data_IF_414463519579
#
_entry.id   IF_414463519579
#
_cell.length_a   1.000
_cell.length_b   1.000
_cell.length_c   1.000
_cell.angle_alpha   90.00
_cell.angle_beta   90.00
_cell.angle_gamma   90.00
#
_symmetry.space_group_name_H-M   'P 1'
#
loop_
_entity.id
_entity.type
_entity.pdbx_description
1 polymer ?
#
# COMPACT_ATOMS: atom_id res chain seq x y z
N UNK A 1 -14.21 11.44 -82.67
CA UNK A 1 -13.45 12.04 -81.92
C UNK A 1 -14.01 11.46 -80.31
N UNK A 2 -15.35 10.58 -80.48
CA UNK A 2 -16.00 10.24 -79.29
C UNK A 2 -14.75 9.39 -78.34
N UNK A 3 -14.04 8.18 -79.22
CA UNK A 3 -13.24 7.23 -78.77
C UNK A 3 -11.69 7.71 -78.13
N UNK A 4 -11.37 9.28 -78.57
CA UNK A 4 -10.05 10.01 -77.85
C UNK A 4 -10.86 9.91 -76.21
N UNK A 5 -11.91 11.01 -76.68
CA UNK A 5 -12.30 10.94 -75.12
C UNK A 5 -12.62 10.15 -73.81
N UNK A 6 -12.92 9.02 -74.52
CA UNK A 6 -13.43 7.95 -73.54
C UNK A 6 -11.72 7.29 -73.19
N UNK A 7 -11.02 6.87 -74.21
CA UNK A 7 -9.56 6.66 -73.60
C UNK A 7 -8.87 7.80 -72.70
N UNK A 8 -9.22 9.10 -72.33
CA UNK A 8 -8.40 10.22 -71.85
C UNK A 8 -9.21 9.61 -70.70
N UNK A 9 -10.70 9.50 -70.61
CA UNK A 9 -11.52 9.28 -68.96
C UNK A 9 -10.51 8.17 -68.28
N UNK A 10 -10.62 6.99 -69.00
CA UNK A 10 -10.16 5.78 -68.52
C UNK A 10 -8.60 5.57 -67.98
N UNK A 11 -7.82 6.54 -68.60
CA UNK A 11 -6.83 6.74 -67.88
C UNK A 11 -6.72 7.22 -66.39
N UNK A 12 -7.62 8.88 -66.69
CA UNK A 12 -7.48 9.51 -65.39
C UNK A 12 -8.26 8.44 -64.73
N UNK A 13 -9.62 7.71 -64.52
CA UNK A 13 -10.11 6.84 -63.96
C UNK A 13 -8.83 5.76 -63.52
N UNK A 14 -7.99 5.49 -63.96
CA UNK A 14 -6.54 4.74 -63.56
C UNK A 14 -6.00 5.37 -62.79
N UNK A 15 -5.34 6.63 -63.17
CA UNK A 15 -4.24 7.30 -62.36
C UNK A 15 -5.25 7.50 -61.24
N UNK A 16 -6.78 7.57 -61.02
CA UNK A 16 -7.51 7.93 -59.74
C UNK A 16 -7.25 6.63 -58.64
N UNK A 17 -7.56 6.06 -59.49
CA UNK A 17 -8.04 4.32 -58.69
C UNK A 17 -6.39 3.87 -57.96
N UNK A 18 -5.08 4.22 -58.72
CA UNK A 18 -4.02 3.68 -58.22
C UNK A 18 -3.41 5.01 -56.61
N UNK A 19 -3.89 6.19 -57.03
CA UNK A 19 -3.49 6.72 -55.82
C UNK A 19 -4.37 6.62 -54.87
N UNK A 20 -5.61 5.97 -55.06
CA UNK A 20 -6.47 5.85 -53.82
C UNK A 20 -6.01 4.39 -53.17
N UNK A 21 -5.51 3.76 -53.86
CA UNK A 21 -4.95 1.87 -53.52
C UNK A 21 -4.10 2.51 -52.81
N UNK A 22 -2.99 3.65 -52.91
CA UNK A 22 -1.76 3.82 -52.44
C UNK A 22 -2.08 4.60 -51.37
N UNK A 23 -3.27 5.43 -50.92
CA UNK A 23 -3.50 5.92 -50.07
C UNK A 23 -3.77 5.14 -49.04
N UNK A 24 -4.89 4.35 -49.11
CA UNK A 24 -5.34 3.10 -48.24
C UNK A 24 -4.41 2.48 -47.68
N UNK A 25 -3.23 1.87 -48.74
CA UNK A 25 -2.25 1.28 -48.17
C UNK A 25 -1.51 2.00 -46.79
N UNK A 26 -0.71 3.19 -46.99
CA UNK A 26 -0.55 3.93 -46.14
C UNK A 26 -0.91 4.13 -44.79
N UNK A 27 -2.53 4.15 -44.56
CA UNK A 27 -3.49 4.73 -43.62
C UNK A 27 -3.56 2.69 -43.07
N UNK A 28 -3.45 1.89 -43.76
CA UNK A 28 -3.22 0.62 -43.34
C UNK A 28 -1.88 0.10 -42.43
N UNK A 29 -1.18 0.85 -43.18
CA UNK A 29 0.75 0.83 -42.65
C UNK A 29 0.53 1.47 -41.14
N UNK A 30 -0.15 2.72 -40.94
CA UNK A 30 -0.04 3.96 -39.76
C UNK A 30 -1.11 2.96 -38.87
N UNK A 31 -1.95 2.14 -39.17
CA UNK A 31 -3.09 1.54 -38.39
C UNK A 31 -2.40 -0.11 -37.80
N UNK A 32 -1.93 -0.58 -38.73
CA UNK A 32 -0.75 -1.77 -38.01
C UNK A 32 0.32 -1.25 -36.97
N UNK A 33 1.19 -0.43 -37.09
CA UNK A 33 1.73 0.40 -36.09
C UNK A 33 1.39 1.22 -34.89
N UNK A 34 -0.05 1.08 -34.96
CA UNK A 34 -0.68 1.60 -34.01
C UNK A 34 -1.07 0.09 -32.78
N UNK A 35 -1.76 -0.64 -33.84
CA UNK A 35 -2.04 -1.71 -33.02
C UNK A 35 -0.86 -2.27 -32.76
N UNK A 36 0.78 -2.54 -33.00
CA UNK A 36 1.78 -3.45 -32.94
C UNK A 36 1.87 -2.33 -31.44
N UNK A 37 2.17 -1.51 -31.45
CA UNK A 37 2.80 -0.31 -30.13
C UNK A 37 1.67 -0.67 -28.93
N UNK A 38 0.32 -0.29 -29.31
CA UNK A 38 -0.15 -1.11 -28.03
C UNK A 38 -0.81 -2.22 -27.88
N UNK A 39 -0.10 -2.97 -28.73
CA UNK A 39 0.08 -5.00 -28.10
C UNK A 39 1.03 -4.66 -27.46
N UNK A 40 2.79 -4.14 -27.82
CA UNK A 40 3.75 -4.21 -27.41
C UNK A 40 3.55 -3.16 -25.40
N UNK A 41 2.74 -2.07 -25.98
CA UNK A 41 2.46 -1.42 -24.30
C UNK A 41 1.51 -2.56 -23.28
N UNK A 42 0.37 -3.16 -23.68
CA UNK A 42 0.25 -4.57 -22.97
C UNK A 42 0.52 -5.52 -22.90
N UNK A 43 1.52 -6.18 -23.52
CA UNK A 43 2.94 -7.11 -23.04
C UNK A 43 3.54 -6.63 -22.22
N UNK A 44 4.26 -5.31 -21.85
CA UNK A 44 4.91 -4.44 -21.35
C UNK A 44 4.05 -4.56 -19.87
N UNK A 45 3.15 -4.45 -19.56
CA UNK A 45 1.72 -3.74 -18.95
C UNK A 45 1.62 -5.25 -18.30
N UNK A 46 1.44 -6.54 -19.31
CA UNK A 46 1.24 -7.98 -18.38
C UNK A 46 2.82 -8.11 -17.69
N UNK A 47 3.69 -8.05 -18.31
CA UNK A 47 5.14 -8.49 -17.43
C UNK A 47 5.66 -7.60 -16.86
N UNK A 48 4.97 -6.19 -16.33
CA UNK A 48 4.89 -5.55 -14.84
C UNK A 48 4.56 -6.32 -14.08
N UNK A 49 3.08 -6.66 -14.30
CA UNK A 49 1.89 -7.23 -13.46
C UNK A 49 2.43 -8.36 -12.43
N UNK A 50 2.80 -9.39 -14.07
CA UNK A 50 3.67 -10.76 -13.18
C UNK A 50 5.21 -10.43 -12.66
N UNK A 51 5.95 -9.76 -12.86
CA UNK A 51 7.07 -9.08 -12.16
C UNK A 51 6.97 -9.06 -10.44
N UNK A 52 5.69 -7.77 -10.80
CA UNK A 52 5.00 -7.66 -9.20
C UNK A 52 4.39 -8.81 -8.40
N UNK A 53 4.04 -9.56 -9.29
CA UNK A 53 3.44 -10.98 -8.54
C UNK A 53 4.48 -11.99 -8.21
N UNK A 54 5.37 -11.85 -8.55
CA UNK A 54 6.53 -12.72 -8.68
C UNK A 54 6.95 -12.20 -7.18
N UNK A 55 6.76 -11.32 -6.88
CA UNK A 55 7.81 -10.36 -5.31
C UNK A 55 6.60 -10.62 -4.28
N UNK A 56 6.72 -11.27 -3.39
CA UNK A 56 5.84 -12.26 -2.73
C UNK A 56 5.04 -11.71 -1.67
N UNK A 57 4.88 -10.03 -2.02
CA UNK A 57 4.49 -8.60 -1.04
C UNK A 57 2.86 -8.48 -1.27
N UNK A 58 2.16 -10.06 -1.17
CA UNK A 58 0.48 -9.73 -1.93
C UNK A 58 -0.21 -9.93 -0.54
N UNK A 59 -1.11 -8.97 -0.26
CA UNK A 59 -1.76 -9.06 0.71
C UNK A 59 -2.69 -9.75 0.99
N UNK A 60 -2.90 -11.40 1.38
CA UNK A 60 -3.93 -12.31 1.11
C UNK A 60 -5.24 -11.63 1.86
N UNK A 61 -4.94 -11.16 2.99
CA UNK A 61 -6.21 -11.33 3.89
C UNK A 61 -5.80 -9.78 4.98
N UNK A 62 -6.60 -8.64 4.93
CA UNK A 62 -6.87 -7.82 5.60
C UNK A 62 -8.08 -7.47 6.91
N UNK A 63 -7.53 -7.15 7.87
CA UNK A 63 -8.45 -7.21 8.83
C UNK A 63 -8.05 -6.42 9.88
N UNK A 64 -9.67 -4.77 9.58
CA UNK A 64 -9.30 -3.97 10.50
C UNK A 64 -10.28 -4.12 11.78
N UNK A 65 -9.33 -4.14 12.78
CA UNK A 65 -10.36 -4.37 14.31
C UNK A 65 -9.61 -3.10 15.18
N UNK A 66 -10.06 -2.10 14.91
CA UNK A 66 -10.17 -0.80 16.04
C UNK A 66 -9.55 -1.06 17.40
N UNK A 67 -7.95 -0.91 18.03
CA UNK A 67 -7.33 0.41 17.31
C UNK A 67 -5.66 -0.35 16.29
N UNK A 68 -6.28 -1.87 16.32
CA UNK A 68 -4.93 -2.60 15.00
C UNK A 68 -5.45 -3.18 13.97
N UNK A 69 -4.87 -2.85 12.76
CA UNK A 69 -4.94 -3.35 11.59
C UNK A 69 -4.33 -4.61 11.24
N UNK A 70 -4.34 -6.06 10.61
CA UNK A 70 -3.62 -6.99 10.65
C UNK A 70 -3.86 -7.24 9.70
N UNK A 71 -2.71 -7.50 8.68
CA UNK A 71 -2.11 -8.27 7.02
C UNK A 71 -2.06 -9.37 7.54
N UNK A 72 -2.62 -10.55 6.36
CA UNK A 72 -1.61 -11.78 6.14
C UNK A 72 -1.51 -11.43 4.63
N UNK A 73 -0.15 -12.00 4.97
CA UNK A 73 0.45 -11.93 3.17
C UNK A 73 0.49 -12.84 2.46
N UNK A 74 0.96 -13.10 1.37
CA UNK A 74 0.68 -14.67 0.40
C UNK A 74 2.34 -15.11 0.81
N UNK A 75 3.28 -14.86 1.71
CA UNK A 75 4.60 -16.37 2.09
C UNK A 75 3.84 -16.54 3.48
N UNK A 76 2.77 -16.21 3.90
CA UNK A 76 2.35 -16.79 5.17
C UNK A 76 2.96 -16.01 6.73
N UNK A 77 3.51 -14.62 6.62
CA UNK A 77 3.43 -14.03 7.40
C UNK A 77 2.54 -13.18 7.81
N UNK A 78 2.66 -12.39 8.71
CA UNK A 78 1.39 -11.38 8.89
C UNK A 78 2.24 -10.03 9.91
N UNK A 79 1.46 -9.16 9.16
CA UNK A 79 1.84 -7.52 10.15
C UNK A 79 1.03 -7.41 10.59
N UNK A 80 1.42 -7.08 12.50
CA UNK A 80 0.35 -6.63 12.94
C UNK A 80 0.89 -4.87 13.39
N UNK A 81 -0.11 -4.22 13.07
CA UNK A 81 -0.12 -2.47 13.18
C UNK A 81 -0.83 -1.91 14.24
N UNK A 82 -0.50 -1.29 14.91
CA UNK A 82 -1.71 -0.58 15.95
C UNK A 82 -1.63 0.94 16.16
N UNK A 83 -2.83 1.44 15.68
CA UNK A 83 -2.56 2.99 16.43
C UNK A 83 -2.76 3.08 17.55
N UNK A 84 -2.20 4.80 17.83
CA UNK A 84 -2.06 5.35 19.12
C UNK A 84 -3.12 5.38 19.77
N UNK A 85 -3.12 5.37 21.12
CA UNK A 85 -3.91 5.47 22.19
C UNK A 85 -4.53 7.19 21.92
N UNK A 86 -3.84 8.20 21.45
CA UNK A 86 -4.07 9.61 21.21
C UNK A 86 -4.54 9.91 19.96
N UNK A 87 -4.59 8.69 18.99
CA UNK A 87 -4.63 9.52 17.73
C UNK A 87 -6.45 8.62 16.60
N UNK A 88 -6.81 9.09 16.10
CA UNK A 88 -7.79 8.71 15.48
C UNK A 88 -8.07 7.24 14.12
N UNK A 89 -7.84 6.15 14.85
CA UNK A 89 -7.52 4.91 13.43
C UNK A 89 -8.68 5.27 12.14
N UNK A 90 -7.31 5.07 11.57
CA UNK A 90 -7.85 5.28 10.32
C UNK A 90 -6.82 3.90 9.38
N UNK A 91 -8.33 3.46 9.04
CA UNK A 91 -8.38 1.83 7.96
C UNK A 91 -6.79 2.09 6.63
N UNK A 92 -7.23 2.78 5.85
CA UNK A 92 -5.80 3.42 5.38
C UNK A 92 -4.81 3.14 5.03
N UNK A 93 -4.39 4.93 6.58
CA UNK A 93 -3.25 4.50 7.37
C UNK A 93 -2.24 3.46 8.25
N UNK A 94 -3.49 2.44 8.59
CA UNK A 94 -2.84 1.35 9.15
C UNK A 94 -2.54 0.03 8.29
N UNK A 95 -3.58 0.20 6.74
CA UNK A 95 -3.09 -0.46 6.03
C UNK A 95 -2.09 -0.24 5.45
N UNK A 96 -1.37 1.06 5.03
CA UNK A 96 -0.43 1.45 4.40
C UNK A 96 1.21 1.35 5.41
N UNK A 97 0.86 1.37 6.35
CA UNK A 97 1.83 1.44 7.59
C UNK A 97 2.00 0.23 7.65
N UNK A 98 1.63 -1.08 7.94
CA UNK A 98 1.59 -2.09 7.67
C UNK A 98 2.62 -2.65 5.95
N UNK A 99 2.26 -2.46 5.37
CA UNK A 99 2.65 -2.43 4.03
C UNK A 99 3.71 -1.97 4.22
N UNK A 100 4.31 -0.57 4.80
CA UNK A 100 5.80 -0.36 4.99
C UNK A 100 6.21 -1.35 5.60
N UNK A 101 5.82 -1.82 6.81
CA UNK A 101 6.70 -2.81 7.52
C UNK A 101 6.85 -4.03 7.55
N UNK A 102 5.86 -4.61 6.47
CA UNK A 102 6.22 -5.60 5.75
C UNK A 102 7.94 -5.79 4.94
N UNK A 103 7.58 -4.81 4.02
CA UNK A 103 8.96 -4.17 3.43
C UNK A 103 10.43 -3.79 4.09
N UNK A 104 10.36 -3.02 5.09
CA UNK A 104 11.49 -2.57 5.42
C UNK A 104 11.93 -3.69 6.83
N UNK A 105 10.90 -4.39 7.35
CA UNK A 105 10.93 -5.08 8.67
C UNK A 105 10.62 -4.31 9.75
N UNK A 106 10.88 -4.66 11.45
CA UNK A 106 10.15 -3.82 12.32
C UNK A 106 11.40 -2.92 13.04
N UNK A 107 11.97 -2.50 12.00
CA UNK A 107 13.04 -1.01 12.17
C UNK A 107 12.39 0.49 12.57
N UNK A 108 11.42 0.58 13.14
CA UNK A 108 10.79 1.12 13.59
C UNK A 108 11.69 2.98 13.56
N UNK A 109 12.91 2.32 14.44
CA UNK A 109 13.76 3.60 13.93
C UNK A 109 13.73 4.64 12.66
N UNK A 110 14.09 3.90 11.48
CA UNK A 110 14.19 4.03 10.44
C UNK A 110 12.48 5.10 9.72
N UNK A 111 11.43 3.89 10.17
CA UNK A 111 10.31 5.06 9.70
C UNK A 111 10.28 6.15 10.71
N UNK A 112 10.57 6.53 11.86
CA UNK A 112 10.57 7.94 12.53
C UNK A 112 11.19 8.86 12.24
N UNK A 113 12.28 8.55 11.21
CA UNK A 113 13.67 9.46 10.71
C UNK A 113 12.65 10.05 9.63
N UNK A 114 11.96 9.19 8.63
CA UNK A 114 11.39 9.55 7.18
C UNK A 114 10.36 10.21 7.79
N UNK A 115 9.41 9.62 8.88
CA UNK A 115 8.32 10.90 8.87
C UNK A 115 8.73 11.98 9.62
N UNK A 116 9.64 11.94 10.20
CA UNK A 116 10.08 13.60 10.60
C UNK A 116 10.77 14.34 10.11
N UNK A 117 11.35 13.64 8.76
CA UNK A 117 11.98 14.70 7.75
C UNK A 117 10.87 15.49 6.85
N UNK A 118 9.78 14.90 6.48
CA UNK A 118 8.49 14.94 5.63
C UNK A 118 7.37 16.01 6.83
N UNK A 119 8.10 16.48 7.76
CA UNK A 119 6.97 16.95 8.30
C UNK A 119 5.26 16.59 8.68
N UNK A 120 5.85 15.42 8.10
CA UNK A 120 3.98 14.82 7.79
C UNK A 120 4.15 13.88 9.57
N UNK A 121 3.42 14.46 10.47
CA UNK A 121 2.93 14.08 11.77
C UNK A 121 1.98 13.64 11.66
N UNK A 122 2.30 12.12 11.14
CA UNK A 122 1.52 9.94 11.64
C UNK A 122 1.35 10.22 12.84
N UNK A 123 1.86 10.30 13.60
CA UNK A 123 1.93 10.47 15.06
C UNK A 123 2.49 11.16 15.88
N UNK A 124 1.15 12.22 16.26
CA UNK A 124 0.90 13.41 17.53
C UNK A 124 1.77 12.57 18.56
N UNK A 125 3.18 12.64 19.13
CA UNK A 125 3.74 12.01 19.91
C UNK A 125 3.85 12.94 21.43
N UNK A 126 2.78 12.78 21.92
CA UNK A 126 2.61 13.56 23.18
C UNK A 126 4.09 13.74 23.81
N UNK A 127 4.50 14.95 23.63
CA UNK A 127 5.84 15.27 24.37
C UNK A 127 5.88 14.58 25.69
N UNK A 128 4.97 14.71 26.92
CA UNK A 128 4.62 14.08 28.12
C UNK A 128 4.47 12.50 28.23
N UNK A 129 4.24 11.81 27.07
CA UNK A 129 3.75 10.25 26.94
C UNK A 129 5.16 9.49 27.91
N UNK A 130 6.14 10.07 28.27
CA UNK A 130 7.70 9.43 28.72
C UNK A 130 7.15 9.76 30.68
N UNK A 131 6.98 10.95 30.61
CA UNK A 131 6.84 11.21 31.72
C UNK A 131 5.26 9.98 32.51
N UNK A 132 4.14 10.02 31.34
CA UNK A 132 2.80 9.63 32.29
C UNK A 132 3.31 7.92 32.19
N UNK A 133 4.30 7.68 31.55
CA UNK A 133 4.52 6.09 31.65
C UNK A 133 5.43 5.52 32.43
N UNK A 134 6.30 7.26 33.12
CA UNK A 134 7.01 6.95 34.30
C UNK A 134 6.15 7.11 35.50
N UNK A 135 4.90 8.03 35.45
CA UNK A 135 4.04 8.07 36.75
C UNK A 135 3.20 7.06 36.72
N UNK A 136 2.63 6.43 35.67
CA UNK A 136 1.72 5.01 35.90
C UNK A 136 2.57 3.41 36.18
N UNK A 137 4.05 3.72 36.17
CA UNK A 137 4.57 2.85 36.70
C UNK A 137 4.97 2.64 38.25
N UNK A 138 5.30 3.98 38.78
CA UNK A 138 5.47 5.03 39.76
C UNK A 138 3.62 4.36 40.80
N UNK A 139 2.58 4.25 40.90
CA UNK A 139 1.33 4.37 41.01
C UNK A 139 1.09 2.81 41.01
N UNK A 140 1.82 2.26 40.36
CA UNK A 140 1.57 0.31 39.96
C UNK A 140 2.23 -0.29 40.85
N UNK A 141 3.81 0.60 41.09
CA UNK A 141 4.94 -0.18 42.60
C UNK A 141 3.80 0.27 43.99
N UNK A 142 3.46 1.70 44.24
CA UNK A 142 2.77 2.09 45.21
C UNK A 142 1.69 0.89 45.75
N UNK A 143 0.77 1.20 44.58
CA UNK A 143 -0.47 -0.74 44.38
C UNK A 143 0.29 -1.57 45.09
N UNK A 144 1.43 -2.34 44.60
CA UNK A 144 1.91 -3.15 44.71
C UNK A 144 1.90 -3.62 46.09
N UNK A 145 3.19 -2.83 46.89
CA UNK A 145 3.63 -2.46 48.35
C UNK A 145 2.47 -2.33 48.91
N UNK A 146 1.48 -1.80 48.78
CA UNK A 146 0.03 -1.59 49.84
C UNK A 146 -0.55 -2.86 49.74
N UNK A 147 -0.56 -3.53 48.76
CA UNK A 147 -1.62 -5.33 48.74
C UNK A 147 -0.35 -6.20 50.11
N UNK A 148 1.07 -5.83 49.74
CA UNK A 148 1.90 -7.03 50.46
C UNK A 148 2.03 -6.12 52.07
N UNK A 149 1.94 -4.62 52.31
CA UNK A 149 1.81 -4.83 53.97
C UNK A 149 -0.23 -5.03 54.57
N UNK A 150 -0.77 -5.12 53.64
CA UNK A 150 -2.76 -5.78 54.23
C UNK A 150 -2.21 -7.10 54.24
N UNK A 151 -1.56 -7.91 52.80
CA UNK A 151 -1.53 -9.30 54.14
C UNK A 151 -0.86 -9.74 54.81
N UNK A 152 0.41 -9.34 55.16
CA UNK A 152 0.96 -9.36 56.55
C UNK A 152 0.33 -8.61 57.59
N UNK A 153 -0.72 -8.06 57.51
CA UNK A 153 -1.53 -7.53 58.91
C UNK A 153 -3.27 -8.52 59.11
N UNK A 154 -3.07 -9.24 58.24
CA UNK A 154 -4.17 -10.37 57.93
C UNK A 154 -3.89 -11.60 58.60
N UNK A 155 -2.55 -11.91 58.20
CA UNK A 155 -1.63 -12.79 58.89
C UNK A 155 -1.20 -12.81 60.38
N UNK A 156 -0.68 -11.65 60.98
CA UNK A 156 -0.02 -11.34 62.29
C UNK A 156 -1.73 -11.23 63.23
N UNK A 157 -2.82 -10.90 62.46
CA UNK A 157 -4.12 -11.18 63.20
C UNK A 157 -4.33 -12.68 63.68
N UNK A 158 -4.32 -13.58 62.85
CA UNK A 158 -4.96 -14.96 63.05
C UNK A 158 -4.05 -15.55 64.12
N UNK A 159 -2.93 -15.26 64.36
CA UNK A 159 -1.58 -15.65 65.39
C UNK A 159 -2.12 -14.97 66.89
N UNK A 160 -3.04 -14.15 66.66
CA UNK A 160 -3.16 -13.48 68.15
C UNK A 160 -4.96 -14.08 68.79
N UNK A 161 -5.52 -14.80 67.89
CA UNK A 161 -6.88 -15.56 68.26
C UNK A 161 -6.70 -17.16 68.61
N UNK A 162 -5.85 -17.55 68.92
CA UNK A 162 -5.72 -19.29 69.51
C UNK A 162 -4.49 -19.71 70.42
#
# INVERSE_FOLDING_TARGET
MRNQMTCLTNEIMNLLMLEADEMEYEIDQRNQAERETAARFKRLKDDLRNAIDQTSIQPKKVIFQNPATIVYWADGSRTIVKACKEDTFNEETGFAMAYLKHLFGDNAKEFHKLFNLTDVDICRRDPNAKAKKAEKKAKAREKAEAKEKTKTKEEAKADIEN
#
